data_IF_634040664664
#
_entry.id   IF_634040664664
#
_cell.length_a   1.000
_cell.length_b   1.000
_cell.length_c   1.000
_cell.angle_alpha   90.00
_cell.angle_beta   90.00
_cell.angle_gamma   90.00
#
_symmetry.space_group_name_H-M   'P 1'
#
loop_
_entity.id
_entity.type
_entity.pdbx_description
1 polymer ?
#
# COMPACT_ATOMS: atom_id res chain seq x y z
N UNK A 1 13.55 -2.92 2.96
CA UNK A 1 12.58 -3.84 2.69
C UNK A 1 12.03 -5.73 3.67
N UNK A 2 13.35 -5.57 3.95
CA UNK A 2 13.02 -7.35 5.29
C UNK A 2 11.57 -6.67 6.21
N UNK A 3 11.59 -6.03 6.65
CA UNK A 3 10.22 -5.34 7.25
C UNK A 3 8.86 -5.55 6.54
N UNK A 4 8.86 -4.99 5.64
CA UNK A 4 7.88 -5.16 4.55
C UNK A 4 7.54 -6.52 4.19
N UNK A 5 8.65 -7.46 3.45
CA UNK A 5 8.48 -8.89 3.32
C UNK A 5 7.90 -9.57 4.94
N UNK A 6 9.02 -9.58 5.92
CA UNK A 6 7.96 -9.82 7.50
C UNK A 6 6.51 -9.22 7.79
N UNK A 7 6.04 -8.76 7.30
CA UNK A 7 4.89 -7.83 8.00
C UNK A 7 3.51 -8.36 6.93
N UNK A 8 4.22 -8.56 5.67
CA UNK A 8 2.84 -9.03 4.54
C UNK A 8 2.91 -10.15 4.20
N UNK A 9 3.79 -11.34 4.86
CA UNK A 9 4.51 -12.86 4.41
C UNK A 9 3.38 -13.72 5.80
N UNK A 10 4.32 -13.31 6.77
CA UNK A 10 3.72 -14.00 7.80
C UNK A 10 2.48 -13.46 8.81
N UNK A 11 2.91 -12.24 8.55
CA UNK A 11 1.57 -11.20 9.85
C UNK A 11 0.14 -11.10 8.23
N UNK A 12 0.45 -11.23 7.27
CA UNK A 12 -0.49 -10.97 6.46
C UNK A 12 -1.14 -9.19 6.44
N UNK A 13 -0.22 -8.44 6.43
CA UNK A 13 -0.21 -7.04 6.30
C UNK A 13 0.12 -6.17 5.71
N UNK A 14 -0.72 -5.18 5.18
CA UNK A 14 -0.89 -4.68 3.88
C UNK A 14 -0.74 -2.83 3.65
N UNK A 15 0.38 -2.80 4.38
CA UNK A 15 0.85 -1.13 4.36
C UNK A 15 0.94 -0.10 3.53
N UNK A 16 1.19 -0.83 2.17
CA UNK A 16 1.21 0.11 0.86
C UNK A 16 0.46 -0.03 -0.41
N UNK A 17 0.57 -1.51 -0.62
CA UNK A 17 -0.35 -2.25 -1.90
C UNK A 17 -0.63 -3.46 -1.36
N UNK A 18 -1.36 -4.26 -2.18
CA UNK A 18 -2.12 -5.49 -2.33
C UNK A 18 -1.19 -6.35 -3.26
N UNK A 19 -1.01 -7.67 -2.87
CA UNK A 19 -0.88 -8.16 -4.16
C UNK A 19 -1.56 -9.78 -4.17
N UNK A 20 -2.51 -10.56 -5.28
CA UNK A 20 -2.89 -11.39 -5.25
C UNK A 20 -2.21 -12.26 -6.40
N UNK A 21 -2.90 -13.14 -6.57
CA UNK A 21 -2.74 -14.12 -7.66
C UNK A 21 -4.59 -14.34 -7.77
N UNK A 22 -4.91 -13.78 -9.32
CA UNK A 22 -6.53 -14.31 -9.86
C UNK A 22 -6.29 -14.90 -11.01
N UNK A 23 -7.55 -14.85 -11.82
CA UNK A 23 -8.02 -15.21 -12.79
C UNK A 23 -7.60 -13.21 -14.12
N UNK A 24 -6.56 -13.70 -15.03
CA UNK A 24 -6.40 -12.22 -15.95
C UNK A 24 -7.81 -12.28 -16.31
N UNK A 25 -8.43 -10.89 -16.17
CA UNK A 25 -9.53 -10.32 -16.86
C UNK A 25 -9.83 -10.52 -18.62
N UNK A 26 -8.38 -10.25 -19.12
CA UNK A 26 -7.99 -10.13 -20.28
C UNK A 26 -7.67 -12.03 -20.86
N UNK A 27 -7.79 -12.59 -20.21
CA UNK A 27 -7.72 -14.24 -20.39
C UNK A 27 -7.78 -15.19 -19.24
N UNK A 28 -9.07 -15.57 -19.37
CA UNK A 28 -9.33 -16.12 -17.98
C UNK A 28 -9.51 -17.47 -18.08
N UNK A 29 -8.25 -17.96 -18.82
CA UNK A 29 -7.87 -19.52 -18.74
C UNK A 29 -6.37 -19.68 -17.78
N UNK A 30 -6.25 -18.26 -17.79
CA UNK A 30 -4.71 -18.35 -16.66
C UNK A 30 -4.93 -17.02 -15.83
N UNK A 31 -4.27 -16.75 -14.57
CA UNK A 31 -3.87 -16.39 -13.60
C UNK A 31 -2.92 -15.97 -13.99
N UNK A 32 -2.85 -14.29 -13.32
CA UNK A 32 -1.78 -13.59 -13.26
C UNK A 32 -1.98 -12.80 -11.72
N UNK A 33 -0.32 -12.53 -11.69
CA UNK A 33 -0.17 -11.56 -10.48
C UNK A 33 -0.82 -10.00 -10.38
N UNK A 34 -1.63 -9.59 -9.44
CA UNK A 34 -2.49 -8.66 -9.62
C UNK A 34 -1.53 -7.74 -8.33
N UNK A 35 -1.80 -6.47 -8.68
CA UNK A 35 -0.99 -5.61 -7.35
C UNK A 35 -1.67 -4.18 -7.59
N UNK A 36 -2.40 -3.74 -6.38
CA UNK A 36 -4.07 -3.07 -5.53
C UNK A 36 -3.21 -1.94 -5.12
N UNK A 37 -3.77 -0.66 -4.73
CA UNK A 37 -3.84 0.19 -3.55
C UNK A 37 -4.16 -0.76 -2.34
N UNK A 38 -3.49 -0.09 -1.10
CA UNK A 38 -3.82 -0.14 0.14
C UNK A 38 -3.37 0.79 0.89
N UNK A 39 -3.43 0.13 2.54
CA UNK A 39 -2.34 0.55 3.30
C UNK A 39 -3.42 1.69 4.61
N UNK A 40 -4.09 2.13 4.20
CA UNK A 40 -5.32 2.62 5.04
C UNK A 40 -5.78 2.31 5.65
N UNK A 41 -5.84 2.52 7.30
CA UNK A 41 -6.71 1.80 8.11
C UNK A 41 -8.11 2.36 8.44
N UNK A 42 -8.28 3.43 8.16
CA UNK A 42 -9.70 3.87 8.02
C UNK A 42 -10.81 3.18 6.87
N UNK A 43 -11.65 3.27 6.95
CA UNK A 43 -12.26 1.98 5.68
C UNK A 43 -12.48 2.95 3.95
N UNK A 44 -12.37 4.13 4.14
CA UNK A 44 -11.91 5.04 2.86
C UNK A 44 -11.28 6.20 3.37
N UNK A 45 -10.36 6.44 1.90
CA UNK A 45 -9.72 7.95 1.94
C UNK A 45 -10.97 9.30 2.62
N UNK A 46 -11.82 8.93 2.27
CA UNK A 46 -12.37 10.33 2.61
C UNK A 46 -12.37 10.75 4.27
N UNK A 47 -12.50 10.09 5.08
CA UNK A 47 -12.20 9.86 5.99
C UNK A 47 -11.47 10.98 6.81
N UNK A 48 -9.86 10.39 5.90
CA UNK A 48 -8.50 11.58 5.86
C UNK A 48 -8.72 12.87 4.83
N UNK A 49 -9.42 12.86 3.85
CA UNK A 49 -9.36 13.65 3.37
C UNK A 49 -10.65 15.36 3.97
N UNK A 50 -11.53 14.76 3.71
CA UNK A 50 -12.90 15.36 4.85
C UNK A 50 -12.97 16.26 6.21
N UNK A 51 -11.57 16.92 6.01
CA UNK A 51 -11.25 16.62 7.73
C UNK A 51 -12.24 17.47 8.85
N UNK A 52 -12.87 18.19 8.00
CA UNK A 52 -14.03 18.86 9.18
C UNK A 52 -15.20 17.77 9.24
N UNK A 53 -15.93 17.51 8.15
CA UNK A 53 -16.70 16.36 8.62
C UNK A 53 -16.28 15.44 9.62
N UNK A 54 -15.10 15.00 9.64
CA UNK A 54 -14.27 13.80 10.10
C UNK A 54 -13.73 13.71 11.25
N UNK A 55 -13.16 15.40 11.81
CA UNK A 55 -12.00 15.58 12.67
C UNK A 55 -12.34 14.89 13.70
N UNK A 56 -13.76 14.25 14.34
CA UNK A 56 -13.83 13.57 15.50
C UNK A 56 -13.35 11.92 14.97
N UNK A 57 -13.04 11.30 14.09
CA UNK A 57 -13.25 10.06 13.67
C UNK A 57 -11.93 10.17 14.10
N UNK A 58 -10.57 11.10 13.16
CA UNK A 58 -9.24 11.66 13.20
C UNK A 58 -8.75 11.46 14.42
N UNK A 59 -9.20 11.94 14.88
CA UNK A 59 -8.99 12.55 16.28
C UNK A 59 -9.25 11.43 17.45
N UNK A 60 -10.36 10.26 17.47
CA UNK A 60 -10.41 9.25 17.85
C UNK A 60 -9.25 8.42 17.43
N UNK A 61 -8.98 8.31 16.07
CA UNK A 61 -8.21 7.20 15.51
C UNK A 61 -6.66 7.51 15.88
N UNK A 62 -6.03 8.86 16.27
CA UNK A 62 -5.11 9.34 16.93
C UNK A 62 -4.74 8.93 18.43
N UNK A 63 -6.16 9.19 19.01
CA UNK A 63 -5.78 9.02 20.46
C UNK A 63 -6.00 6.89 20.71
N UNK A 64 -6.08 6.58 19.69
CA UNK A 64 -6.66 5.13 19.69
C UNK A 64 -4.48 4.32 19.07
N UNK A 65 -3.86 5.50 18.63
CA UNK A 65 -2.68 4.86 18.36
C UNK A 65 -1.90 5.24 19.24
N UNK A 66 -2.21 6.58 19.59
CA UNK A 66 -1.01 6.97 20.84
C UNK A 66 -1.55 6.09 22.10
N UNK A 67 -2.99 5.35 22.62
CA UNK A 67 -3.11 4.73 23.88
C UNK A 67 -2.85 3.13 23.66
N UNK A 68 -2.61 2.87 22.25
CA UNK A 68 -1.67 1.04 21.80
C UNK A 68 -0.74 1.47 22.25
N UNK A 69 0.35 2.38 21.41
CA UNK A 69 1.92 2.73 21.57
C UNK A 69 2.51 2.78 22.87
N UNK A 70 1.58 3.61 23.64
CA UNK A 70 1.57 2.99 25.17
C UNK A 70 1.47 2.20 26.14
N UNK A 71 0.40 1.16 25.72
CA UNK A 71 0.77 0.06 26.03
C UNK A 71 1.42 -0.93 25.66
N UNK A 72 2.39 -0.52 24.70
CA UNK A 72 3.24 -1.27 24.32
C UNK A 72 4.62 -1.17 24.71
N UNK A 73 4.90 0.05 25.65
CA UNK A 73 5.92 0.82 25.92
C UNK A 73 6.54 1.68 25.66
N UNK A 74 5.66 2.34 25.15
CA UNK A 74 6.23 3.90 24.28
C UNK A 74 6.01 4.89 25.23
N UNK A 75 6.98 5.91 24.95
CA UNK A 75 7.31 7.08 26.23
C UNK A 75 6.06 8.36 25.79
N UNK A 76 5.22 8.53 26.84
CA UNK A 76 4.07 9.69 26.63
C UNK A 76 4.48 10.86 25.87
N UNK A 77 5.70 11.42 25.73
CA UNK A 77 6.38 12.88 25.05
C UNK A 77 6.23 12.28 23.72
N UNK A 78 7.19 11.20 23.45
CA UNK A 78 7.53 10.84 22.01
C UNK A 78 6.31 10.33 21.09
N UNK A 79 5.26 9.71 22.06
CA UNK A 79 4.18 8.84 21.12
C UNK A 79 3.42 9.77 20.36
N UNK A 80 2.92 11.00 21.49
CA UNK A 80 2.15 11.81 20.77
C UNK A 80 2.63 12.54 18.91
N UNK A 81 3.60 12.39 19.14
CA UNK A 81 4.42 13.25 17.94
C UNK A 81 4.88 12.07 17.08
N UNK A 82 4.81 10.62 17.21
CA UNK A 82 5.38 9.71 16.21
C UNK A 82 3.78 9.40 15.79
N UNK A 83 2.99 9.32 16.69
CA UNK A 83 1.28 8.82 16.00
C UNK A 83 1.28 10.09 14.99
N UNK A 84 0.80 10.96 15.54
CA UNK A 84 0.63 12.33 14.28
C UNK A 84 1.41 12.46 13.04
N UNK A 85 2.93 12.09 12.82
CA UNK A 85 3.60 11.68 11.90
C UNK A 85 2.85 10.82 11.45
N UNK A 86 2.56 9.04 11.78
CA UNK A 86 2.12 8.03 11.02
C UNK A 86 0.55 8.33 10.13
N UNK A 87 -0.01 9.11 11.09
CA UNK A 87 -1.52 10.44 10.60
C UNK A 87 -1.58 10.72 9.33
N UNK A 88 -0.31 11.57 9.46
CA UNK A 88 -0.03 12.78 8.73
C UNK A 88 0.13 11.69 6.87
N UNK A 89 1.45 10.64 7.43
CA UNK A 89 1.78 9.98 6.21
C UNK A 89 0.40 8.99 5.77
N UNK A 90 -0.15 8.61 6.47
CA UNK A 90 -1.44 7.82 6.23
C UNK A 90 -2.48 9.02 5.06
N UNK A 91 -2.63 10.29 5.54
CA UNK A 91 -3.50 11.27 5.05
C UNK A 91 -3.01 11.46 4.13
N UNK A 92 -1.64 11.53 3.12
CA UNK A 92 -0.77 11.83 2.42
C UNK A 92 -1.07 10.32 1.18
N UNK A 93 -0.99 9.24 1.79
CA UNK A 93 -1.36 7.96 1.04
C UNK A 93 -2.86 8.04 0.72
N UNK A 94 -3.77 8.89 1.76
CA UNK A 94 -4.57 8.63 0.87
C UNK A 94 -5.56 9.41 0.24
N UNK A 95 -4.56 10.82 0.33
CA UNK A 95 -4.82 11.57 -0.93
C UNK A 95 -4.04 11.23 -2.10
N UNK A 96 -3.09 10.40 -2.34
CA UNK A 96 -2.78 9.68 -3.76
C UNK A 96 -3.87 8.41 -4.31
N UNK A 97 -4.37 7.74 -3.04
CA UNK A 97 -5.59 6.55 -3.50
C UNK A 97 -6.30 6.68 -4.41
N UNK A 98 -6.32 6.13 -5.67
CA UNK A 98 -7.66 6.11 -6.79
C UNK A 98 -8.96 6.21 -6.09
N UNK A 99 -9.69 7.39 -6.65
CA UNK A 99 -11.32 7.20 -6.03
C UNK A 99 -12.03 5.80 -6.19
N UNK A 100 -13.05 5.56 -5.26
CA UNK A 100 -13.76 4.18 -5.86
C UNK A 100 -14.41 4.47 -7.52
N UNK A 101 -14.79 5.45 -7.49
CA UNK A 101 -15.68 5.70 -8.71
C UNK A 101 -14.85 5.35 -9.67
N UNK A 102 -13.53 5.85 -10.18
CA UNK A 102 -12.39 6.11 -11.30
C UNK A 102 -12.20 4.06 -11.23
N UNK A 103 -12.16 3.57 -10.13
CA UNK A 103 -11.89 2.02 -10.07
C UNK A 103 -12.91 0.91 -11.05
N UNK A 104 -14.36 1.31 -11.14
CA UNK A 104 -15.44 0.72 -12.20
C UNK A 104 -14.91 0.56 -13.45
N UNK A 105 -13.94 1.59 -14.13
CA UNK A 105 -14.17 1.73 -15.24
C UNK A 105 -12.74 0.39 -15.41
N UNK A 106 -13.27 -1.06 -15.75
CA UNK A 106 -11.90 -2.41 -15.56
C UNK A 106 -11.08 -2.38 -16.86
N UNK A 107 -11.84 -1.49 -18.20
CA UNK A 107 -10.45 -1.34 -19.27
C UNK A 107 -9.22 -0.49 -19.11
N UNK A 108 -10.07 0.67 -18.15
CA UNK A 108 -8.88 1.72 -17.66
C UNK A 108 -8.16 1.45 -16.77
N UNK A 109 -8.60 0.56 -15.65
CA UNK A 109 -7.41 0.73 -14.51
C UNK A 109 -6.83 -0.63 -15.10
N UNK A 110 -6.95 -1.85 -16.20
CA UNK A 110 -6.20 -2.78 -16.28
C UNK A 110 -4.90 -2.25 -16.89
N UNK A 111 -4.23 -2.30 -16.34
CA UNK A 111 -2.59 -2.35 -16.42
C UNK A 111 -1.56 -3.57 -16.70
N UNK A 112 -1.37 -4.15 -17.73
CA UNK A 112 -0.77 -5.11 -17.83
C UNK A 112 0.96 -5.27 -18.18
N UNK A 113 1.78 -5.34 -17.53
CA UNK A 113 3.76 -4.70 -17.64
C UNK A 113 4.03 -6.20 -16.76
N UNK A 114 5.48 -6.06 -17.42
CA UNK A 114 6.32 -7.07 -16.72
C UNK A 114 6.78 -6.24 -15.39
N UNK A 115 7.73 -7.59 -14.40
CA UNK A 115 7.98 -7.22 -13.86
C UNK A 115 9.03 -6.25 -13.46
N UNK A 116 9.84 -6.10 -14.70
CA UNK A 116 10.69 -5.14 -14.95
C UNK A 116 10.70 -3.88 -15.41
N UNK A 117 9.30 -3.22 -15.95
CA UNK A 117 8.58 -2.34 -16.10
C UNK A 117 8.37 -1.93 -14.94
N UNK A 118 7.76 -2.91 -13.64
CA UNK A 118 7.16 -2.54 -12.49
C UNK A 118 8.50 -1.73 -11.93
N UNK A 119 9.34 -2.21 -11.66
CA UNK A 119 10.62 -2.23 -10.90
C UNK A 119 11.31 -0.23 -11.78
N UNK A 120 10.84 -0.70 -13.07
CA UNK A 120 11.16 1.26 -13.14
C UNK A 120 10.15 2.73 -13.35
N UNK A 121 9.17 1.54 -12.64
CA UNK A 121 7.45 2.80 -12.58
C UNK A 121 7.68 2.96 -10.97
N UNK A 122 8.10 1.85 -10.35
CA UNK A 122 7.79 1.82 -8.70
C UNK A 122 9.36 1.36 -7.92
N UNK A 123 10.63 2.31 -8.24
CA UNK A 123 11.79 1.69 -8.00
C UNK A 123 11.68 1.52 -6.29
N UNK A 124 11.16 2.31 -5.52
CA UNK A 124 11.37 2.11 -3.89
C UNK A 124 11.75 1.22 -3.12
N UNK A 125 10.73 -0.29 -4.47
CA UNK A 125 10.86 -1.55 -4.12
C UNK A 125 11.20 -2.76 -4.80
N UNK A 126 12.04 -3.81 -4.30
CA UNK A 126 12.74 -4.75 -5.13
C UNK A 126 11.80 -5.27 -5.59
N UNK A 127 11.04 -5.17 -6.42
CA UNK A 127 9.86 -5.75 -6.99
C UNK A 127 9.85 -7.51 -7.25
N UNK A 128 11.14 -7.69 -7.50
CA UNK A 128 11.32 -9.46 -7.95
C UNK A 128 11.57 -10.02 -6.84
N UNK A 129 12.45 -9.41 -6.09
CA UNK A 129 12.69 -10.16 -4.55
C UNK A 129 11.92 -9.90 -3.78
N UNK A 130 10.94 -9.32 -3.58
CA UNK A 130 9.73 -9.11 -3.02
C UNK A 130 8.42 -10.06 -3.75
N UNK A 131 7.75 -10.30 -4.60
CA UNK A 131 7.34 -10.87 -5.63
C UNK A 131 7.50 -12.09 -5.17
N UNK A 132 9.30 -12.69 -5.50
CA UNK A 132 9.37 -14.03 -5.20
C UNK A 132 9.18 -14.24 -3.73
N UNK A 133 9.60 -13.78 -2.62
CA UNK A 133 9.65 -14.09 -1.30
C UNK A 133 7.79 -14.09 -1.02
N UNK A 134 6.76 -13.77 -1.53
CA UNK A 134 5.58 -13.26 -1.47
C UNK A 134 4.90 -14.68 -2.22
N UNK A 135 5.44 -15.34 -3.27
CA UNK A 135 4.86 -15.97 -3.70
C UNK A 135 5.52 -17.33 -3.95
N UNK A 136 6.45 -17.46 -3.18
CA UNK A 136 7.28 -18.56 -2.82
C UNK A 136 6.31 -20.24 -2.19
N UNK A 137 6.71 -21.00 -3.38
CA UNK A 137 7.89 -21.39 -3.77
C UNK A 137 7.73 -21.01 -5.33
N UNK A 138 7.24 -20.13 -5.89
CA UNK A 138 7.38 -19.92 -7.51
C UNK A 138 8.33 -19.14 -7.63
N UNK A 139 8.54 -19.49 -8.90
CA UNK A 139 10.29 -19.23 -9.59
C UNK A 139 10.02 -18.01 -10.08
N UNK A 140 9.49 -16.63 -9.88
CA UNK A 140 9.22 -15.64 -10.68
C UNK A 140 10.85 -15.04 -11.45
N UNK A 141 10.61 -14.56 -12.79
CA UNK A 141 11.89 -13.72 -13.70
C UNK A 141 11.03 -12.42 -13.83
N UNK A 142 12.05 -11.42 -14.26
CA UNK A 142 11.67 -10.22 -14.98
C UNK A 142 11.08 -9.91 -15.84
N UNK A 143 10.74 -10.86 -16.83
CA UNK A 143 9.55 -11.04 -18.02
C UNK A 143 8.26 -11.24 -17.50
N UNK A 144 7.82 -11.43 -15.99
CA UNK A 144 6.83 -12.25 -15.42
C UNK A 144 5.76 -11.17 -15.77
N UNK A 145 4.32 -11.72 -16.04
CA UNK A 145 3.42 -10.51 -16.02
C UNK A 145 2.85 -10.04 -14.76
N UNK A 146 2.44 -8.65 -14.93
CA UNK A 146 1.76 -8.08 -13.43
C UNK A 146 0.72 -7.49 -13.95
N UNK A 147 -0.51 -7.40 -13.58
CA UNK A 147 -1.14 -6.66 -13.95
C UNK A 147 -1.11 -5.92 -12.40
N UNK A 148 -1.66 -4.22 -12.80
CA UNK A 148 -1.40 -3.00 -12.22
C UNK A 148 -3.46 -2.34 -12.35
N UNK A 149 -3.55 -2.38 -11.24
CA UNK A 149 -4.99 -1.77 -11.15
C UNK A 149 -4.32 -0.22 -10.73
N UNK A 150 -3.68 0.55 -10.36
CA UNK A 150 -3.63 1.81 -9.55
C UNK A 150 -2.16 2.33 -10.21
N UNK A 151 -2.20 2.60 -11.65
CA UNK A 151 -0.34 2.19 -11.84
C UNK A 151 -0.12 3.67 -11.29
N UNK A 152 -0.49 5.17 -11.21
CA UNK A 152 -0.48 6.17 -10.97
C UNK A 152 0.09 6.08 -9.43
N UNK A 153 -0.94 5.40 -8.52
CA UNK A 153 -0.56 5.46 -7.47
C UNK A 153 0.26 4.75 -6.80
N UNK A 154 0.86 3.78 -7.28
CA UNK A 154 1.98 2.97 -7.17
C UNK A 154 3.42 3.29 -7.37
N UNK A 155 3.42 4.49 -8.54
CA UNK A 155 4.63 5.49 -8.53
C UNK A 155 4.53 6.40 -7.74
N UNK A 156 3.65 6.92 -7.28
CA UNK A 156 3.41 8.17 -6.47
C UNK A 156 3.71 7.81 -4.34
N UNK A 157 3.43 6.28 -4.33
CA UNK A 157 4.03 5.43 -3.22
C UNK A 157 5.19 5.28 -3.40
N UNK A 158 5.90 5.12 -4.53
CA UNK A 158 7.39 5.12 -4.57
C UNK A 158 8.11 6.34 -3.84
N UNK A 159 7.52 7.01 -4.87
CA UNK A 159 8.12 8.52 -4.64
C UNK A 159 8.03 9.29 -3.16
N UNK A 160 6.66 8.57 -2.44
CA UNK A 160 6.54 8.79 -1.33
C UNK A 160 7.23 8.07 -0.13
N UNK A 161 7.84 7.03 -0.32
CA UNK A 161 8.27 5.95 0.35
C UNK A 161 10.33 6.59 0.46
N UNK A 162 9.93 6.82 -0.94
CA UNK A 162 11.60 7.66 -1.20
C UNK A 162 11.66 8.99 -0.36
N UNK A 163 10.88 10.08 0.06
CA UNK A 163 11.00 11.00 0.60
C UNK A 163 10.70 10.85 1.78
N UNK A 164 10.18 10.26 2.06
CA UNK A 164 10.03 9.88 3.75
C UNK A 164 11.51 9.23 4.74
N UNK A 165 12.00 9.59 6.01
CA UNK A 165 12.63 9.19 6.55
C UNK A 165 12.70 8.04 7.27
N UNK A 166 13.88 6.98 6.70
CA UNK A 166 13.71 5.79 7.62
C UNK A 166 14.07 5.94 8.96
N UNK A 167 13.13 5.63 10.15
CA UNK A 167 13.56 5.75 11.21
C UNK A 167 13.46 4.48 11.87
#
# INVERSE_FOLDING_TARGET
MEVLKTVSGPYRAQPFFTIGVSVDPKNSNSNVIQVDQSGLFLPSRDYYLNKTANEKVLKAYLDYMVELSLLLGGEKNSTQSQMQQILDFETALANITVPPDELRDEEKIYHKITIAELQLLAPAVDWLDYLSSALSPLDLNDTEPVVLYAKEYLQQVSDLINKTERR
#
